data_IF_237678598397
#
_entry.id   IF_237678598397
#
_cell.length_a   1.000
_cell.length_b   1.000
_cell.length_c   1.000
_cell.angle_alpha   90.00
_cell.angle_beta   90.00
_cell.angle_gamma   90.00
#
_symmetry.space_group_name_H-M   'P 1'
#
loop_
_entity.id
_entity.type
_entity.pdbx_description
1 polymer ?
#
# COMPACT_ATOMS: atom_id res chain seq x y z
N UNK A 1 12.74 66.66 60.62
CA UNK A 1 13.43 65.27 60.09
C UNK A 1 13.02 65.44 58.70
N UNK A 2 14.36 65.28 57.77
CA UNK A 2 15.62 65.48 57.48
C UNK A 2 16.16 64.42 56.71
N UNK A 3 16.45 64.42 55.77
CA UNK A 3 16.85 64.21 54.26
C UNK A 3 16.60 62.73 53.99
N UNK A 4 16.20 62.25 52.93
CA UNK A 4 16.75 61.69 51.56
C UNK A 4 18.07 60.43 51.84
N UNK A 5 17.44 59.11 51.28
CA UNK A 5 18.51 59.01 50.57
C UNK A 5 18.24 57.67 49.78
N UNK A 6 18.37 57.45 48.31
CA UNK A 6 18.05 56.21 47.73
C UNK A 6 18.98 55.31 47.94
N UNK A 7 18.50 54.21 47.52
CA UNK A 7 19.55 53.13 47.22
C UNK A 7 18.71 51.96 46.29
N UNK A 8 19.05 52.20 45.36
CA UNK A 8 18.65 51.13 44.04
C UNK A 8 19.50 50.11 44.46
N UNK A 9 19.27 48.97 44.40
CA UNK A 9 20.12 47.77 44.09
C UNK A 9 20.08 47.38 42.88
N UNK A 10 21.41 47.09 42.10
CA UNK A 10 22.06 47.25 40.75
C UNK A 10 21.43 45.62 40.40
N UNK A 11 20.50 45.32 39.57
CA UNK A 11 20.55 44.74 38.80
C UNK A 11 22.23 44.08 37.72
N UNK A 12 23.03 43.43 37.99
CA UNK A 12 23.77 43.22 36.95
C UNK A 12 22.93 42.31 36.26
N UNK A 13 23.22 43.12 34.45
CA UNK A 13 23.01 42.04 33.28
C UNK A 13 23.66 41.00 33.79
N UNK A 14 22.86 40.29 33.61
CA UNK A 14 23.00 38.48 33.34
C UNK A 14 23.44 38.11 31.80
N UNK A 15 24.27 37.67 31.59
CA UNK A 15 24.89 37.65 29.90
C UNK A 15 23.94 36.73 29.74
N UNK A 16 23.43 37.34 28.16
CA UNK A 16 22.26 36.70 27.38
C UNK A 16 23.43 35.62 27.36
N UNK A 17 23.53 34.33 26.48
CA UNK A 17 24.99 33.05 25.69
C UNK A 17 23.46 33.56 25.05
N UNK A 18 24.22 33.38 24.14
CA UNK A 18 23.95 32.96 22.25
C UNK A 18 23.97 32.19 22.38
N UNK A 19 22.21 31.61 22.14
CA UNK A 19 22.18 29.87 21.94
C UNK A 19 22.40 30.40 20.46
N UNK A 20 23.36 29.75 19.77
CA UNK A 20 23.78 29.73 18.49
C UNK A 20 23.17 28.51 18.00
N UNK A 21 21.73 29.43 17.51
CA UNK A 21 20.63 28.32 16.51
C UNK A 21 21.73 27.53 15.70
N UNK A 22 22.16 26.57 15.83
CA UNK A 22 22.36 25.46 14.99
C UNK A 22 21.84 24.93 14.37
N UNK A 23 21.49 25.63 13.06
CA UNK A 23 20.36 25.13 11.94
C UNK A 23 21.11 23.33 11.73
N UNK A 24 20.42 22.66 12.70
CA UNK A 24 20.18 21.65 11.94
C UNK A 24 19.36 21.46 10.70
N UNK A 25 19.88 21.90 9.72
CA UNK A 25 19.54 21.21 8.53
C UNK A 25 19.39 19.84 8.86
N UNK A 26 18.25 19.51 9.59
CA UNK A 26 17.36 18.75 9.27
C UNK A 26 17.02 18.31 8.06
N UNK A 27 17.81 16.75 7.66
CA UNK A 27 17.24 15.78 6.75
C UNK A 27 15.67 15.41 6.73
N UNK A 28 14.83 16.24 7.74
CA UNK A 28 13.47 15.80 7.76
C UNK A 28 13.15 15.37 6.64
N UNK A 29 12.57 14.33 6.32
CA UNK A 29 11.98 13.70 5.12
C UNK A 29 10.55 14.58 4.92
N UNK A 30 10.84 15.76 4.66
CA UNK A 30 9.67 16.15 4.36
C UNK A 30 8.33 15.48 3.78
N UNK A 31 7.46 15.84 4.25
CA UNK A 31 5.88 15.63 3.81
C UNK A 31 5.93 14.90 2.38
N UNK A 32 6.00 16.04 1.73
CA UNK A 32 5.95 15.69 0.22
C UNK A 32 6.68 14.64 -0.55
N UNK A 33 8.71 14.87 0.16
CA UNK A 33 8.82 13.25 -0.35
C UNK A 33 8.88 12.13 0.08
N UNK A 34 7.97 11.89 1.30
CA UNK A 34 7.26 10.45 1.83
C UNK A 34 5.98 10.52 0.78
N UNK A 35 4.87 11.42 0.58
CA UNK A 35 4.22 11.35 -0.34
C UNK A 35 4.61 10.90 -1.94
N UNK A 36 5.61 11.20 -2.46
CA UNK A 36 5.77 10.66 -3.76
C UNK A 36 6.58 9.10 -3.43
N UNK A 37 7.54 9.08 -2.26
CA UNK A 37 8.06 8.00 -1.74
C UNK A 37 6.84 6.71 -1.87
N UNK A 38 5.84 6.79 -1.19
CA UNK A 38 5.01 6.16 -0.77
C UNK A 38 3.89 5.93 -2.34
N UNK A 39 4.05 6.63 -3.28
CA UNK A 39 2.89 6.49 -4.87
C UNK A 39 4.00 5.69 -5.29
N UNK A 40 5.18 5.93 -5.33
CA UNK A 40 5.74 5.03 -6.41
C UNK A 40 6.22 3.54 -5.74
N UNK A 41 6.57 3.48 -4.45
CA UNK A 41 6.97 2.93 -3.76
C UNK A 41 5.63 1.26 -4.02
N UNK A 42 4.13 1.99 -3.52
CA UNK A 42 3.45 1.04 -4.07
C UNK A 42 3.33 0.42 -5.25
N UNK A 43 3.60 0.95 -6.30
CA UNK A 43 3.20 0.96 -7.82
C UNK A 43 4.39 0.06 -8.22
N UNK A 44 5.83 0.19 -7.85
CA UNK A 44 6.51 -0.44 -7.86
C UNK A 44 6.73 -1.79 -7.55
N UNK A 45 6.13 -2.03 -6.06
CA UNK A 45 5.92 -3.47 -5.34
C UNK A 45 5.33 -4.42 -5.92
N UNK A 46 3.58 -3.42 -6.43
CA UNK A 46 2.83 -4.52 -7.09
C UNK A 46 3.43 -4.98 -8.31
N UNK A 47 3.79 -3.67 -9.41
CA UNK A 47 4.10 -4.27 -10.62
C UNK A 47 5.50 -5.32 -10.70
N UNK A 48 6.07 -5.30 -9.78
CA UNK A 48 7.22 -6.62 -9.09
C UNK A 48 6.97 -7.82 -8.94
N UNK A 49 5.48 -8.06 -8.24
CA UNK A 49 4.87 -9.23 -7.82
C UNK A 49 4.95 -10.41 -8.74
N UNK A 50 4.73 -9.84 -10.62
CA UNK A 50 4.52 -10.51 -11.73
C UNK A 50 3.19 -11.48 -11.44
N UNK A 51 3.60 -12.79 -11.54
CA UNK A 51 2.08 -13.61 -12.07
C UNK A 51 2.49 -14.78 -11.22
N UNK A 52 1.52 -15.26 -10.60
CA UNK A 52 1.59 -16.79 -9.91
C UNK A 52 1.02 -16.99 -10.36
N UNK A 53 1.65 -18.62 -10.88
CA UNK A 53 0.72 -19.66 -11.28
C UNK A 53 0.63 -20.77 -10.30
N UNK A 54 -0.98 -21.11 -10.44
CA UNK A 54 -1.10 -22.13 -9.12
C UNK A 54 -1.34 -23.17 -9.80
N UNK A 55 -1.03 -24.50 -9.59
CA UNK A 55 -1.39 -25.82 -10.05
C UNK A 55 -2.32 -26.07 -9.03
N UNK A 56 -3.11 -27.13 -9.98
CA UNK A 56 -4.18 -28.16 -9.63
C UNK A 56 -3.41 -29.27 -8.87
N UNK A 57 -4.51 -29.38 -7.49
CA UNK A 57 -4.63 -30.30 -6.64
C UNK A 57 -4.81 -31.86 -7.72
N UNK A 58 -4.02 -32.50 -8.00
CA UNK A 58 -4.08 -33.91 -8.89
C UNK A 58 -4.71 -35.36 -8.51
N UNK A 59 -5.75 -34.31 -8.46
CA UNK A 59 -6.64 -35.88 -7.39
C UNK A 59 -7.29 -36.40 -8.97
N UNK A 60 -7.39 -37.32 -8.99
CA UNK A 60 -7.48 -38.29 -9.81
C UNK A 60 -9.44 -38.89 -9.45
N UNK A 61 -10.01 -38.58 -8.24
CA UNK A 61 -11.09 -38.98 -7.99
C UNK A 61 -12.36 -37.59 -8.30
N UNK A 62 -11.55 -36.26 -8.56
CA UNK A 62 -12.08 -35.29 -8.41
C UNK A 62 -11.75 -34.80 -9.93
N UNK A 63 -10.89 -35.39 -10.96
CA UNK A 63 -10.85 -35.60 -12.28
C UNK A 63 -12.50 -35.58 -13.06
N UNK A 64 -13.05 -34.42 -13.47
CA UNK A 64 -14.34 -34.36 -14.26
C UNK A 64 -13.31 -34.42 -15.26
N UNK A 65 -14.23 -35.00 -16.77
CA UNK A 65 -13.90 -35.32 -17.72
C UNK A 65 -13.06 -34.04 -18.27
N UNK A 66 -11.92 -34.18 -18.52
CA UNK A 66 -11.37 -32.76 -19.21
C UNK A 66 -9.89 -32.43 -18.79
N UNK A 67 -8.95 -31.76 -19.78
CA UNK A 67 -7.78 -31.53 -19.04
C UNK A 67 -7.54 -30.92 -17.61
N UNK A 68 -6.49 -30.90 -17.20
CA UNK A 68 -6.00 -30.46 -16.01
C UNK A 68 -5.94 -28.87 -16.32
N UNK A 69 -7.13 -27.96 -15.22
CA UNK A 69 -6.74 -26.39 -15.67
C UNK A 69 -6.06 -25.77 -14.20
N UNK A 70 -4.84 -25.08 -14.51
CA UNK A 70 -4.30 -24.33 -14.51
C UNK A 70 -4.95 -22.96 -13.86
N UNK A 71 -4.07 -22.06 -12.82
CA UNK A 71 -4.81 -20.94 -13.11
C UNK A 71 -3.59 -20.02 -12.88
N UNK A 72 -3.67 -18.75 -13.75
CA UNK A 72 -2.13 -17.58 -13.46
C UNK A 72 -2.98 -16.72 -13.06
N UNK A 73 -2.48 -15.67 -11.72
CA UNK A 73 -2.87 -14.72 -11.18
C UNK A 73 -1.78 -13.57 -11.69
N UNK A 74 -2.77 -12.59 -12.26
CA UNK A 74 -1.42 -11.10 -12.43
C UNK A 74 -2.09 -10.36 -11.31
N UNK A 75 -1.08 -9.10 -10.47
CA UNK A 75 -1.76 -8.23 -10.27
C UNK A 75 -1.46 -7.11 -10.98
N UNK A 76 -2.55 -6.07 -11.21
CA UNK A 76 -2.55 -5.03 -12.23
C UNK A 76 -2.53 -3.63 -11.11
N UNK A 77 -3.16 -2.54 -11.53
CA UNK A 77 -2.94 -1.10 -11.32
C UNK A 77 -3.30 -1.21 -9.72
N UNK A 78 -3.03 -0.42 -8.78
CA UNK A 78 -2.98 0.04 -7.44
C UNK A 78 -3.46 1.28 -7.66
N UNK A 79 -4.64 1.52 -6.63
CA UNK A 79 -5.15 2.91 -6.25
C UNK A 79 -5.72 2.66 -4.82
N UNK A 80 -5.15 3.69 -3.87
CA UNK A 80 -5.17 4.12 -2.76
C UNK A 80 -6.70 4.98 -2.32
N UNK A 81 -7.33 4.86 -1.61
CA UNK A 81 -8.42 5.74 -1.49
C UNK A 81 -8.30 6.00 -0.36
N UNK A 82 -9.22 7.63 0.11
CA UNK A 82 -8.62 8.59 1.58
C UNK A 82 -9.17 7.36 2.49
N UNK A 83 -8.76 8.14 3.95
CA UNK A 83 -9.20 7.11 5.28
C UNK A 83 -10.68 6.91 5.57
N UNK A 84 -11.33 6.05 5.40
CA UNK A 84 -12.46 6.13 6.19
C UNK A 84 -13.00 4.76 6.23
N UNK A 85 -13.84 5.04 6.98
CA UNK A 85 -15.02 3.49 7.91
C UNK A 85 -16.41 3.27 7.66
N UNK A 86 -16.46 2.46 8.00
CA UNK A 86 -17.93 1.82 8.24
C UNK A 86 -18.84 2.24 9.09
N UNK A 87 -20.17 2.95 9.18
CA UNK A 87 -20.69 3.54 10.52
C UNK A 87 -21.71 2.63 10.70
N UNK A 88 -21.71 1.48 10.31
CA UNK A 88 -22.48 -0.20 11.09
C UNK A 88 -23.61 0.55 11.21
N UNK A 89 -24.72 1.33 11.05
CA UNK A 89 -26.21 1.64 10.69
C UNK A 89 -26.31 1.70 9.85
N UNK A 90 -28.16 1.42 9.53
CA UNK A 90 -28.81 1.31 7.75
C UNK A 90 -28.30 2.09 6.36
N UNK A 91 -27.60 2.98 6.52
CA UNK A 91 -26.95 3.70 5.33
C UNK A 91 -25.91 3.08 5.41
N UNK A 92 -25.59 2.86 4.40
CA UNK A 92 -24.23 1.39 3.68
C UNK A 92 -23.80 2.58 3.31
N UNK A 93 -23.16 3.87 4.24
CA UNK A 93 -22.90 5.29 3.68
C UNK A 93 -20.79 5.08 4.55
N UNK A 94 -20.12 5.06 3.44
CA UNK A 94 -18.87 4.71 3.83
C UNK A 94 -18.38 6.29 4.05
N UNK A 95 -17.96 6.76 5.64
CA UNK A 95 -17.77 8.10 6.64
C UNK A 95 -15.90 8.53 6.33
N UNK A 96 -15.90 9.60 6.21
CA UNK A 96 -14.43 9.81 6.22
C UNK A 96 -14.02 9.95 7.30
N UNK A 97 -12.72 9.18 8.11
CA UNK A 97 -11.92 8.94 8.78
C UNK A 97 -10.80 10.41 8.86
N UNK A 98 -10.87 11.32 9.95
CA UNK A 98 -10.27 12.07 10.05
C UNK A 98 -8.85 11.71 11.30
N UNK A 99 -7.89 12.19 11.41
CA UNK A 99 -7.18 11.84 12.44
C UNK A 99 -7.59 11.77 14.11
N UNK A 100 -8.48 13.04 14.01
CA UNK A 100 -9.36 12.75 15.18
C UNK A 100 -10.10 12.22 15.25
N UNK A 101 -10.77 11.45 14.41
CA UNK A 101 -11.87 10.32 14.83
C UNK A 101 -11.17 9.15 15.43
N UNK A 102 -10.19 9.42 14.48
CA UNK A 102 -9.04 7.76 14.48
C UNK A 102 -8.59 8.10 16.29
N UNK A 103 -7.98 8.84 16.73
CA UNK A 103 -7.54 9.02 18.30
C UNK A 103 -8.80 9.12 19.22
N UNK A 104 -9.85 9.74 19.16
CA UNK A 104 -10.78 9.60 19.85
C UNK A 104 -11.62 8.02 19.96
N UNK A 105 -11.44 7.43 18.84
CA UNK A 105 -12.04 5.89 19.21
C UNK A 105 -11.56 5.33 19.25
N UNK A 106 -9.64 5.47 19.33
CA UNK A 106 -8.66 4.09 19.05
C UNK A 106 -8.77 2.93 18.10
N UNK A 107 -8.87 4.12 17.05
CA UNK A 107 -8.82 3.16 16.02
C UNK A 107 -7.53 3.87 15.22
N UNK A 108 -7.48 2.63 13.65
CA UNK A 108 -6.04 3.35 13.04
C UNK A 108 -6.44 4.25 12.05
N UNK A 109 -5.54 5.36 11.86
CA UNK A 109 -5.56 5.83 10.86
C UNK A 109 -5.23 5.45 9.47
N UNK A 110 -6.30 4.48 8.81
CA UNK A 110 -5.57 3.99 7.79
C UNK A 110 -6.37 3.93 6.25
N UNK A 111 -5.91 3.89 5.22
CA UNK A 111 -6.07 3.84 3.81
C UNK A 111 -6.96 2.43 3.64
N UNK A 112 -7.52 2.53 2.86
CA UNK A 112 -8.25 1.24 1.86
C UNK A 112 -7.21 0.97 0.33
N UNK A 113 -6.55 -0.23 -0.09
CA UNK A 113 -6.32 -0.32 -0.97
C UNK A 113 -6.99 -1.28 -1.93
N UNK A 114 -7.20 -0.32 -3.56
CA UNK A 114 -8.01 -1.88 -4.17
C UNK A 114 -6.81 -1.46 -5.32
N UNK A 115 -6.90 -3.00 -5.79
CA UNK A 115 -6.29 -3.89 -6.71
C UNK A 115 -6.32 -4.57 -7.65
N UNK A 116 -6.20 -4.72 -9.02
CA UNK A 116 -6.69 -4.93 -10.16
C UNK A 116 -6.20 -6.46 -10.52
N UNK A 117 -6.98 -7.53 -10.25
CA UNK A 117 -6.75 -8.48 -10.16
C UNK A 117 -7.12 -9.27 -11.34
N UNK A 118 -6.09 -10.01 -12.25
CA UNK A 118 -6.25 -10.50 -13.75
C UNK A 118 -6.21 -12.15 -13.31
N UNK A 119 -7.09 -13.00 -13.79
CA UNK A 119 -7.55 -14.71 -13.72
C UNK A 119 -7.62 -15.14 -14.63
N UNK A 120 -6.33 -15.53 -15.22
CA UNK A 120 -7.01 -16.33 -16.42
C UNK A 120 -6.32 -17.81 -15.93
N UNK A 121 -7.39 -18.66 -16.44
CA UNK A 121 -7.46 -20.08 -16.33
C UNK A 121 -6.94 -20.60 -17.60
N UNK A 122 -6.70 -21.68 -17.56
CA UNK A 122 -5.77 -22.32 -18.80
C UNK A 122 -5.66 -23.37 -18.66
N UNK A 123 -5.72 -24.35 -19.82
CA UNK A 123 -5.66 -25.91 -19.95
C UNK A 123 -4.28 -25.78 -20.60
N UNK A 124 -3.02 -27.06 -20.21
CA UNK A 124 -2.24 -27.08 -20.64
C UNK A 124 -2.15 -28.35 -21.56
N UNK A 125 -1.55 -28.52 -22.82
CA UNK A 125 -2.02 -29.35 -24.00
C UNK A 125 -0.50 -29.86 -24.29
N UNK A 126 0.18 -30.48 -23.99
CA UNK A 126 1.64 -31.36 -24.33
C UNK A 126 1.40 -31.65 -26.04
N UNK A 127 2.14 -30.68 -27.01
CA UNK A 127 1.85 -30.52 -28.19
C UNK A 127 3.01 -32.05 -28.95
N UNK A 128 2.71 -32.63 -29.46
CA UNK A 128 3.71 -34.09 -30.31
C UNK A 128 4.96 -33.03 -30.38
N UNK A 129 5.75 -33.86 -29.79
CA UNK A 129 7.79 -33.04 -30.30
C UNK A 129 7.94 -34.45 -30.92
N UNK A 130 8.86 -33.82 -32.22
CA UNK A 130 9.21 -34.41 -33.19
C UNK A 130 10.98 -34.43 -32.95
N UNK A 131 11.25 -35.28 -31.59
CA UNK A 131 12.32 -35.05 -30.72
C UNK A 131 13.68 -35.09 -32.12
N UNK A 132 13.75 -35.88 -33.44
CA UNK A 132 14.58 -36.37 -34.34
C UNK A 132 15.60 -35.04 -34.79
N UNK A 133 14.74 -34.04 -34.79
CA UNK A 133 15.40 -32.84 -35.82
C UNK A 133 15.29 -31.40 -35.69
N UNK A 134 15.28 -31.14 -34.00
CA UNK A 134 15.45 -29.60 -33.62
C UNK A 134 15.55 -29.82 -32.48
N UNK A 135 15.27 -30.84 -31.61
CA UNK A 135 16.28 -30.76 -30.07
C UNK A 135 15.38 -30.02 -29.00
N UNK A 136 14.10 -30.10 -29.22
CA UNK A 136 13.43 -28.94 -28.59
C UNK A 136 12.53 -29.95 -27.80
N UNK A 137 12.94 -29.94 -26.08
CA UNK A 137 12.19 -31.02 -25.35
C UNK A 137 10.60 -30.21 -25.43
N UNK A 138 9.51 -30.64 -25.86
CA UNK A 138 8.02 -30.36 -25.59
C UNK A 138 7.34 -29.04 -26.07
N UNK A 139 6.89 -28.55 -26.87
CA UNK A 139 6.22 -27.70 -27.26
C UNK A 139 5.20 -27.80 -26.35
N UNK A 140 4.57 -26.74 -25.39
CA UNK A 140 4.01 -26.96 -24.35
C UNK A 140 2.75 -26.26 -24.81
N UNK A 141 1.48 -26.01 -25.09
CA UNK A 141 0.76 -25.34 -25.82
C UNK A 141 -0.52 -24.88 -24.85
N UNK A 142 -0.75 -23.51 -24.78
CA UNK A 142 -1.27 -22.93 -23.17
C UNK A 142 -2.61 -22.59 -23.88
N UNK A 143 -3.72 -23.45 -23.52
CA UNK A 143 -4.90 -23.09 -23.88
C UNK A 143 -5.89 -22.23 -23.07
N UNK A 144 -6.03 -20.94 -23.93
CA UNK A 144 -6.71 -19.98 -22.34
C UNK A 144 -8.02 -20.46 -22.06
N UNK A 145 -8.77 -21.41 -21.19
CA UNK A 145 -10.38 -21.56 -21.30
C UNK A 145 -11.47 -20.18 -20.41
N UNK A 146 -10.78 -19.35 -19.43
CA UNK A 146 -11.29 -18.68 -19.01
C UNK A 146 -10.36 -17.32 -18.53
N UNK A 147 -10.48 -16.62 -19.23
CA UNK A 147 -10.17 -14.88 -18.42
C UNK A 147 -11.09 -14.18 -17.36
N UNK A 148 -10.94 -14.49 -16.19
CA UNK A 148 -11.61 -13.39 -15.20
C UNK A 148 -11.09 -12.32 -14.95
N UNK A 149 -11.46 -11.18 -15.95
CA UNK A 149 -10.62 -9.53 -14.90
C UNK A 149 -11.87 -9.28 -13.88
N UNK A 150 -11.43 -9.91 -12.49
CA UNK A 150 -11.88 -9.36 -11.56
C UNK A 150 -11.71 -8.32 -11.22
N UNK A 151 -12.97 -7.71 -10.54
CA UNK A 151 -12.86 -6.23 -10.45
C UNK A 151 -12.50 -5.46 -9.20
N UNK A 152 -11.28 -5.37 -8.83
CA UNK A 152 -10.88 -4.67 -7.52
C UNK A 152 -11.16 -5.21 -6.42
N UNK A 153 -9.61 -6.34 -5.88
CA UNK A 153 -9.52 -6.43 -4.81
C UNK A 153 -9.02 -5.63 -3.78
N UNK A 154 -10.48 -5.37 -2.52
CA UNK A 154 -9.85 -4.55 -1.44
C UNK A 154 -8.80 -5.11 -0.74
N UNK A 155 -7.62 -4.56 -0.25
CA UNK A 155 -6.59 -4.48 1.03
C UNK A 155 -7.03 -3.23 2.00
N UNK A 156 -7.40 -3.68 2.77
CA UNK A 156 -7.42 -3.22 4.61
C UNK A 156 -6.10 -3.02 4.73
N UNK A 157 -5.69 -1.68 5.82
CA UNK A 157 -4.48 -1.48 6.39
C UNK A 157 -3.08 -0.77 5.87
N UNK A 158 -3.14 -0.07 5.13
CA UNK A 158 -2.18 0.62 4.65
C UNK A 158 -2.05 2.22 5.82
N UNK A 159 -1.22 2.13 6.29
CA UNK A 159 -1.06 3.35 7.69
C UNK A 159 -0.86 4.70 6.57
N UNK A 160 -1.12 5.83 7.51
CA UNK A 160 -1.30 7.01 6.26
C UNK A 160 -0.43 7.48 7.10
N UNK A 161 0.46 8.90 7.55
CA UNK A 161 1.17 9.69 7.67
C UNK A 161 -0.06 11.01 8.15
N UNK A 162 0.00 11.70 8.94
CA UNK A 162 -0.56 12.78 9.42
C UNK A 162 -0.16 13.96 8.17
N UNK A 163 -1.38 14.79 7.38
CA UNK A 163 -0.45 16.12 6.44
C UNK A 163 -0.15 15.11 5.17
N UNK A 164 -0.16 13.69 4.76
CA UNK A 164 0.16 13.52 3.31
C UNK A 164 -0.89 13.65 2.70
N UNK A 165 -1.02 13.48 1.78
CA UNK A 165 -1.56 13.53 0.34
C UNK A 165 -2.85 13.14 0.45
N UNK A 166 -2.90 12.14 1.00
CA UNK A 166 -4.24 11.17 1.43
C UNK A 166 -4.46 11.65 2.49
N UNK A 167 -3.88 12.24 3.80
CA UNK A 167 -4.47 12.97 5.02
C UNK A 167 -6.04 14.09 4.89
N UNK A 168 -6.75 13.79 5.79
CA UNK A 168 -7.98 14.34 5.36
C UNK A 168 -8.10 15.72 6.65
N UNK A 169 -7.53 17.03 6.34
CA UNK A 169 -6.97 17.63 7.52
C UNK A 169 -5.34 18.20 7.76
#
# INVERSE_FOLDING_TARGET
MGASSDYMEEVGPSSKGEVDDMDMDEDLMDITNLNELGKELCKRVFDSFGGVDVEPGYDTSKQKEGEWRRASLRLGKVTLNRPSFWGGTSSDAEHNMFPSHARLQNMTYSVRMKIHVNVQVYTQTVGRSDKFKTGIDKVVQKNVVHTRKQGKSLLEGCFVMVKSYLCLG
#
